data_IF_594787749938
#
_entry.id   IF_594787749938
#
_cell.length_a   1.000
_cell.length_b   1.000
_cell.length_c   1.000
_cell.angle_alpha   90.00
_cell.angle_beta   90.00
_cell.angle_gamma   90.00
#
_symmetry.space_group_name_H-M   'P 1'
#
loop_
_entity.id
_entity.type
_entity.pdbx_description
1 polymer ?
#
# COMPACT_ATOMS: atom_id res chain seq x y z
N UNK A 1 -7.51 29.28 27.27
CA UNK A 1 -8.32 28.36 27.92
C UNK A 1 -8.68 27.21 27.69
N UNK A 2 -7.79 25.88 27.62
CA UNK A 2 -9.00 25.46 27.75
C UNK A 2 -7.87 24.03 29.03
N UNK A 3 -8.91 23.60 30.14
CA UNK A 3 -8.37 23.24 31.60
C UNK A 3 -7.82 22.00 31.74
N UNK A 4 -7.25 22.07 32.41
CA UNK A 4 -6.39 20.36 32.99
C UNK A 4 -7.59 19.33 33.11
N UNK A 5 -6.71 18.29 32.86
CA UNK A 5 -7.49 16.75 33.06
C UNK A 5 -6.74 15.58 33.16
N UNK A 6 -6.16 15.65 34.44
CA UNK A 6 -5.62 14.65 34.87
C UNK A 6 -6.65 13.60 36.02
N UNK A 7 -6.72 12.70 35.25
CA UNK A 7 -6.99 11.48 36.54
C UNK A 7 -7.57 10.11 35.29
N UNK A 8 -7.01 9.04 36.16
CA UNK A 8 -6.30 7.96 34.91
C UNK A 8 -4.96 8.12 34.72
N UNK A 9 -4.51 6.82 35.08
CA UNK A 9 -2.76 6.59 34.92
C UNK A 9 -2.91 5.75 33.46
N UNK A 10 -3.39 6.71 32.45
CA UNK A 10 -3.43 6.24 31.40
C UNK A 10 -2.05 7.18 30.78
N UNK A 11 -0.97 6.99 31.00
CA UNK A 11 0.11 7.44 29.73
C UNK A 11 -0.71 7.51 28.10
N UNK A 12 -0.80 8.91 28.11
CA UNK A 12 -1.60 9.34 26.80
C UNK A 12 -0.23 9.36 26.05
N UNK A 13 0.48 8.56 25.47
CA UNK A 13 1.66 9.56 24.83
C UNK A 13 1.13 9.91 23.74
N UNK A 14 1.25 11.19 24.19
CA UNK A 14 1.25 12.18 22.92
C UNK A 14 2.13 12.11 22.06
N UNK A 15 2.76 11.18 21.65
CA UNK A 15 3.54 10.34 20.67
C UNK A 15 3.47 10.52 19.06
N UNK A 16 4.15 12.02 18.77
CA UNK A 16 4.21 12.07 17.24
C UNK A 16 4.19 11.19 16.19
N UNK A 17 2.81 11.34 15.58
CA UNK A 17 2.99 10.34 14.46
C UNK A 17 4.28 9.95 13.61
N UNK A 18 4.35 8.80 14.15
CA UNK A 18 6.07 8.35 13.56
C UNK A 18 6.02 8.08 11.54
N UNK A 19 6.68 8.44 11.10
CA UNK A 19 6.97 8.51 10.02
C UNK A 19 7.53 6.98 9.72
N UNK A 20 6.53 5.31 9.24
CA UNK A 20 6.95 4.37 9.48
C UNK A 20 6.10 3.55 8.03
N UNK A 21 5.63 4.50 7.72
CA UNK A 21 4.82 3.88 6.36
C UNK A 21 5.13 3.98 4.74
N UNK A 22 4.91 3.44 4.25
CA UNK A 22 5.52 3.09 3.06
C UNK A 22 4.04 2.49 1.67
N UNK A 23 3.60 3.43 0.86
CA UNK A 23 2.64 2.84 -0.18
C UNK A 23 3.73 2.28 -1.48
N UNK A 24 3.05 1.35 -1.93
CA UNK A 24 4.01 0.40 -2.99
C UNK A 24 2.86 0.24 -4.12
N UNK A 25 3.70 -0.15 -5.32
CA UNK A 25 2.49 -0.29 -6.32
C UNK A 25 3.51 -1.32 -6.95
N UNK A 26 2.26 -2.83 -7.19
CA UNK A 26 3.06 -3.60 -7.98
C UNK A 26 2.62 -4.19 -9.43
N UNK A 27 3.34 -4.11 -10.44
CA UNK A 27 2.85 -5.03 -11.25
C UNK A 27 2.46 -6.23 -11.78
N UNK A 28 1.16 -6.79 -11.64
CA UNK A 28 0.46 -7.88 -11.84
C UNK A 28 0.47 -8.04 -13.16
N UNK A 29 0.99 -9.41 -13.95
CA UNK A 29 0.64 -10.41 -15.17
C UNK A 29 -0.35 -11.19 -14.66
N UNK A 30 -1.67 -10.82 -15.09
CA UNK A 30 -2.83 -11.79 -14.92
C UNK A 30 -3.72 -11.96 -15.82
N UNK A 31 -4.01 -13.27 -16.00
CA UNK A 31 -4.93 -13.65 -17.23
C UNK A 31 -6.16 -12.63 -17.48
N UNK A 32 -6.34 -12.26 -18.62
CA UNK A 32 -7.91 -12.05 -18.87
C UNK A 32 -8.73 -12.59 -18.88
N UNK A 33 -9.95 -11.94 -18.41
CA UNK A 33 -10.73 -12.76 -18.58
C UNK A 33 -11.52 -13.00 -19.97
N UNK A 34 -11.58 -11.65 -20.71
CA UNK A 34 -12.11 -11.69 -21.65
C UNK A 34 -11.02 -11.55 -23.24
N UNK A 35 -10.65 -11.73 -23.28
CA UNK A 35 -9.24 -12.12 -25.03
C UNK A 35 -8.42 -13.09 -24.79
N UNK A 36 -8.38 -13.93 -23.06
CA UNK A 36 -7.60 -14.80 -22.93
C UNK A 36 -5.94 -14.92 -23.09
N UNK A 37 -5.98 -13.43 -23.45
CA UNK A 37 -4.09 -13.18 -23.22
C UNK A 37 -3.83 -12.10 -21.64
N UNK A 38 -2.89 -12.47 -21.46
CA UNK A 38 -2.39 -11.58 -19.59
C UNK A 38 -2.60 -10.01 -20.32
N UNK A 39 -3.10 -9.42 -19.20
CA UNK A 39 -3.57 -8.28 -18.71
C UNK A 39 -2.67 -7.77 -17.85
N UNK A 40 -2.16 -6.23 -17.44
CA UNK A 40 -1.62 -6.02 -16.50
C UNK A 40 -2.56 -5.39 -15.63
N UNK A 41 -2.51 -5.59 -14.58
CA UNK A 41 -3.06 -5.28 -13.05
C UNK A 41 -2.36 -4.26 -12.27
N UNK A 42 -2.74 -3.92 -11.46
CA UNK A 42 -2.18 -3.19 -10.30
C UNK A 42 -1.94 -3.72 -9.25
N UNK A 43 -1.81 -4.21 -8.23
CA UNK A 43 -1.18 -4.27 -6.65
C UNK A 43 -1.36 -2.67 -6.01
N UNK A 44 -1.98 -2.44 -5.49
CA UNK A 44 -1.75 -1.32 -4.19
C UNK A 44 -1.95 -1.65 -2.95
N UNK A 45 -1.08 -1.47 -2.21
CA UNK A 45 -0.59 -1.69 -0.42
C UNK A 45 -0.28 -0.56 0.10
N UNK A 46 -0.12 -0.72 1.67
CA UNK A 46 0.42 -0.30 2.55
C UNK A 46 1.75 -0.91 3.38
N UNK A 47 2.96 -0.57 3.94
CA UNK A 47 3.87 -1.33 4.55
C UNK A 47 4.41 -0.33 5.82
N UNK A 48 4.82 -1.26 6.81
CA UNK A 48 5.80 -0.52 7.88
C UNK A 48 7.40 -0.63 7.12
N UNK A 49 7.51 -1.47 6.44
CA UNK A 49 8.65 -1.96 5.59
C UNK A 49 8.74 -1.34 4.47
N UNK A 50 10.50 -1.23 3.99
CA UNK A 50 10.73 -0.94 2.46
C UNK A 50 9.90 -1.76 1.62
N UNK A 51 9.26 -0.97 0.34
CA UNK A 51 8.68 -1.10 -0.77
C UNK A 51 9.30 -2.91 -1.36
N UNK A 52 10.58 -2.79 -1.30
CA UNK A 52 11.47 -4.13 -2.23
C UNK A 52 11.52 -4.62 -0.97
N UNK A 53 11.61 -4.75 0.45
CA UNK A 53 11.27 -5.82 1.37
C UNK A 53 10.24 -6.28 1.07
N UNK A 54 9.15 -5.64 1.74
CA UNK A 54 7.75 -6.10 1.47
C UNK A 54 8.00 -6.72 -0.01
N UNK A 55 7.85 -6.72 -1.00
CA UNK A 55 7.66 -7.08 -2.72
C UNK A 55 8.32 -8.46 -2.28
N UNK A 56 9.52 -8.66 -2.11
CA UNK A 56 10.55 -9.66 -1.93
C UNK A 56 9.61 -10.73 -1.15
N UNK A 57 9.03 -10.19 0.01
CA UNK A 57 8.22 -11.57 1.13
C UNK A 57 7.16 -11.60 0.31
N UNK A 58 6.44 -10.67 -0.78
CA UNK A 58 5.43 -11.33 -1.15
C UNK A 58 5.81 -12.46 -2.42
N UNK A 59 7.07 -12.43 -2.97
CA UNK A 59 7.72 -13.32 -4.19
C UNK A 59 7.41 -14.85 -3.23
N UNK A 60 8.21 -14.32 -1.91
CA UNK A 60 9.06 -15.88 -1.35
C UNK A 60 7.20 -16.31 -0.79
N UNK A 61 6.32 -15.92 -0.99
CA UNK A 61 4.86 -16.38 -0.21
C UNK A 61 4.85 -16.03 1.51
N UNK A 62 5.44 -15.23 1.91
CA UNK A 62 5.72 -14.90 3.06
C UNK A 62 4.93 -13.76 3.60
N UNK A 63 3.68 -14.23 4.78
CA UNK A 63 2.88 -12.74 4.79
C UNK A 63 2.28 -11.84 3.38
N UNK A 64 2.22 -13.07 2.51
CA UNK A 64 1.78 -12.48 1.23
C UNK A 64 0.09 -12.46 0.79
N UNK A 65 0.16 -11.32 -0.45
CA UNK A 65 -1.04 -11.36 -1.08
C UNK A 65 -0.93 -12.10 -2.19
N UNK A 66 -1.93 -13.07 -1.95
CA UNK A 66 -2.44 -14.23 -2.97
C UNK A 66 -1.97 -13.94 -4.80
N UNK A 67 -2.44 -13.02 -4.93
CA UNK A 67 -2.17 -12.13 -6.13
C UNK A 67 -0.82 -11.90 -6.36
N UNK A 68 -0.07 -10.93 -6.01
CA UNK A 68 1.24 -10.65 -5.21
C UNK A 68 1.95 -11.72 -5.73
N UNK A 69 2.02 -12.88 -4.94
CA UNK A 69 2.33 -13.81 -4.99
C UNK A 69 2.64 -15.07 -6.38
N UNK A 70 1.44 -14.90 -6.83
CA UNK A 70 1.17 -15.47 -8.35
C UNK A 70 1.59 -14.81 -9.32
N UNK A 71 1.33 -13.59 -9.77
CA UNK A 71 1.56 -12.95 -10.46
C UNK A 71 2.37 -11.22 -10.66
N UNK A 72 2.77 -11.39 -9.47
CA UNK A 72 3.60 -10.12 -8.93
C UNK A 72 4.68 -9.90 -10.21
N UNK A 73 5.32 -8.88 -11.24
CA UNK A 73 6.26 -8.73 -12.13
C UNK A 73 7.68 -7.73 -11.45
N UNK A 74 6.99 -6.88 -10.99
CA UNK A 74 7.80 -5.78 -10.66
C UNK A 74 7.38 -4.57 -9.25
N UNK A 75 7.89 -4.09 -8.85
CA UNK A 75 7.72 -3.03 -8.43
C UNK A 75 7.72 -1.90 -9.41
N UNK A 76 6.27 -1.15 -9.02
CA UNK A 76 6.26 0.58 -10.17
C UNK A 76 6.06 1.45 -9.37
N UNK A 77 7.42 2.28 -8.38
CA UNK A 77 7.06 2.55 -7.65
C UNK A 77 7.27 4.24 -8.26
N UNK A 78 7.52 4.19 -9.51
CA UNK A 78 7.49 5.24 -10.75
C UNK A 78 6.14 5.77 -11.39
N UNK A 79 5.20 5.23 -10.80
CA UNK A 79 3.78 5.99 -10.59
C UNK A 79 4.00 6.47 -9.33
N UNK A 80 4.55 7.40 -8.45
CA UNK A 80 3.96 7.78 -7.24
C UNK A 80 5.26 9.13 -7.46
N UNK A 81 4.65 10.15 -6.90
CA UNK A 81 5.75 11.08 -6.68
C UNK A 81 6.37 10.85 -5.43
N UNK A 82 5.86 10.39 -4.17
CA UNK A 82 6.55 10.29 -3.12
C UNK A 82 6.94 8.87 -2.40
N UNK A 83 7.65 8.52 -2.21
CA UNK A 83 8.34 7.13 -1.50
C UNK A 83 8.46 7.27 -0.40
N UNK A 84 8.18 8.29 0.50
CA UNK A 84 9.17 8.56 1.65
C UNK A 84 8.30 7.77 2.80
N UNK A 85 9.15 7.34 4.00
CA UNK A 85 8.02 6.86 4.94
C UNK A 85 6.84 8.10 5.47
N UNK A 86 6.12 7.70 5.23
CA UNK A 86 4.62 8.70 5.81
C UNK A 86 3.89 8.36 7.26
N UNK A 87 3.07 9.15 7.47
CA UNK A 87 2.42 8.47 8.87
C UNK A 87 1.31 7.55 8.24
N UNK A 88 0.57 6.20 9.26
CA UNK A 88 0.22 5.40 8.71
C UNK A 88 -1.36 6.06 8.32
N UNK A 89 -1.84 6.99 8.57
CA UNK A 89 -3.11 7.59 7.83
C UNK A 89 -2.83 8.43 6.77
N UNK A 90 -1.81 8.96 6.49
CA UNK A 90 -1.17 9.51 5.04
C UNK A 90 -0.84 8.33 4.49
N UNK A 91 -0.80 7.35 4.56
CA UNK A 91 -0.41 6.13 3.96
C UNK A 91 -1.91 5.57 3.07
N UNK A 92 -2.64 5.28 4.47
CA UNK A 92 -4.41 4.85 4.08
C UNK A 92 -4.89 5.77 2.83
N UNK A 93 -4.38 7.27 2.75
CA UNK A 93 -5.05 8.06 2.17
C UNK A 93 -4.83 8.03 0.39
N UNK A 94 -3.63 8.39 0.30
CA UNK A 94 -2.64 8.02 -0.84
C UNK A 94 -2.55 6.53 -1.49
N UNK A 95 -3.11 5.39 -0.87
CA UNK A 95 -2.78 4.02 -1.02
C UNK A 95 -4.39 4.26 -1.72
N UNK A 96 -5.54 4.73 -1.11
CA UNK A 96 -7.01 4.84 -1.81
C UNK A 96 -6.94 6.10 -2.77
N UNK A 97 -6.34 7.28 -2.79
CA UNK A 97 -6.01 7.96 -4.21
C UNK A 97 -5.46 6.93 -5.23
N UNK A 98 -4.33 6.15 -5.32
CA UNK A 98 -3.77 5.94 -6.42
C UNK A 98 -4.73 4.66 -6.76
N UNK A 99 -5.15 4.24 -5.51
CA UNK A 99 -6.04 2.83 -6.18
C UNK A 99 -7.52 3.53 -7.02
N UNK A 100 -8.25 4.44 -6.79
CA UNK A 100 -8.66 5.13 -7.37
C UNK A 100 -8.36 5.79 -8.81
N UNK A 101 -7.04 6.16 -9.08
CA UNK A 101 -6.53 6.77 -10.17
C UNK A 101 -5.97 5.96 -11.32
N UNK A 102 -5.71 4.34 -11.06
CA UNK A 102 -4.99 3.73 -11.43
C UNK A 102 -6.71 2.70 -12.00
N UNK A 103 -7.50 2.56 -11.49
CA UNK A 103 -8.85 2.64 -11.81
C UNK A 103 -9.22 3.34 -12.76
N UNK A 104 -9.58 4.37 -12.90
CA UNK A 104 -9.79 5.52 -14.04
C UNK A 104 -9.19 5.68 -14.69
N UNK A 105 -8.17 4.94 -14.96
CA UNK A 105 -6.88 4.78 -16.08
C UNK A 105 -7.44 3.48 -16.55
N UNK A 106 -8.54 3.06 -16.63
CA UNK A 106 -9.37 1.67 -16.68
C UNK A 106 -8.03 0.04 -16.47
N UNK A 107 -7.50 0.54 -15.79
CA UNK A 107 -6.39 -0.75 -14.65
C UNK A 107 -7.52 -1.11 -14.13
N UNK A 108 -7.34 -2.81 -13.96
CA UNK A 108 -7.34 -3.46 -13.08
C UNK A 108 -7.07 -3.32 -11.46
N UNK A 109 -7.23 -3.14 -10.66
CA UNK A 109 -6.67 -2.66 -9.07
C UNK A 109 -7.18 -4.07 -8.20
N UNK A 110 -5.79 -4.16 -7.21
CA UNK A 110 -6.14 -4.67 -5.85
C UNK A 110 -5.47 -4.28 -5.10
N UNK A 111 -5.89 -4.39 -3.67
CA UNK A 111 -5.41 -3.71 -2.54
C UNK A 111 -6.94 -2.44 -2.26
N UNK A 112 -5.98 -1.59 -1.48
CA UNK A 112 -6.82 0.11 -0.84
C UNK A 112 -8.05 -0.02 -0.04
N UNK A 113 -7.87 -1.08 0.71
CA UNK A 113 -9.08 -1.45 2.08
C UNK A 113 -7.81 -0.60 3.39
#
# INVERSE_FOLDING_TARGET
>A
MVREYRDKGWTVTNAEPRNTHYVYIVELNMPSESSGDDEIAFYVGQTGLTPEQRFKRHIQGRLSNRQVHQYGVRLRQDLIDNVGPMTHLESLRLERQLYGQLQSNGYRVYGGH
#
